data_IF_390339417810
#
_entry.id   IF_390339417810
#
_cell.length_a   1.000
_cell.length_b   1.000
_cell.length_c   1.000
_cell.angle_alpha   90.00
_cell.angle_beta   90.00
_cell.angle_gamma   90.00
#
_symmetry.space_group_name_H-M   'P 1'
#
loop_
_entity.id
_entity.type
_entity.pdbx_description
1 polymer ?
#
# COMPACT_ATOMS: atom_id res chain seq x y z
N UNK A 1 -57.87 21.75 -0.35
CA UNK A 1 -58.99 20.53 0.90
C UNK A 1 -57.72 20.11 1.13
N UNK A 2 -57.93 19.99 2.60
CA UNK A 2 -56.93 19.77 3.68
C UNK A 2 -56.89 17.69 3.98
N UNK A 3 -55.92 17.23 4.53
CA UNK A 3 -56.39 16.29 5.31
C UNK A 3 -54.88 15.94 5.53
N UNK A 4 -54.64 15.92 6.90
CA UNK A 4 -53.83 15.69 7.92
C UNK A 4 -53.92 14.37 8.37
N UNK A 5 -52.98 13.53 8.90
CA UNK A 5 -52.90 12.38 9.41
C UNK A 5 -51.42 12.29 9.94
N UNK A 6 -51.38 12.02 11.20
CA UNK A 6 -50.48 11.76 12.48
C UNK A 6 -50.18 10.90 12.83
N UNK A 7 -48.82 11.39 13.84
CA UNK A 7 -47.97 10.65 14.22
C UNK A 7 -48.50 9.19 14.88
N UNK A 8 -47.37 8.35 15.19
CA UNK A 8 -47.35 7.33 16.53
C UNK A 8 -45.84 7.02 16.75
N UNK A 9 -45.28 7.46 17.63
CA UNK A 9 -44.07 6.95 18.04
C UNK A 9 -44.01 5.93 18.98
N UNK A 10 -43.29 5.12 18.72
CA UNK A 10 -43.22 4.13 19.96
C UNK A 10 -41.94 3.79 20.47
N UNK A 11 -41.37 4.43 21.53
CA UNK A 11 -40.63 4.06 22.27
C UNK A 11 -40.53 3.13 22.92
N UNK A 12 -39.50 1.84 23.16
CA UNK A 12 -39.51 0.87 23.76
C UNK A 12 -37.92 0.64 24.12
N UNK A 13 -38.28 1.44 26.04
CA UNK A 13 -37.38 1.32 26.79
C UNK A 13 -37.13 0.09 27.66
N UNK A 14 -36.12 -0.51 27.44
CA UNK A 14 -36.10 -1.98 28.39
C UNK A 14 -34.65 -2.17 29.27
N UNK A 15 -34.91 -1.37 30.73
CA UNK A 15 -33.84 -1.50 31.46
C UNK A 15 -34.24 -2.66 32.74
N UNK A 16 -33.22 -2.87 33.24
CA UNK A 16 -33.31 -3.89 34.28
C UNK A 16 -32.56 -5.24 33.66
N UNK A 17 -31.56 -5.83 34.86
CA UNK A 17 -31.13 -5.20 36.43
C UNK A 17 -30.24 -5.86 37.08
N UNK A 18 -29.50 -5.45 37.78
CA UNK A 18 -28.51 -5.41 38.83
C UNK A 18 -29.77 -6.96 39.88
N UNK A 19 -28.74 -7.94 40.12
CA UNK A 19 -28.79 -8.76 41.33
C UNK A 19 -27.43 -8.99 41.51
N UNK A 20 -27.28 -8.24 43.31
CA UNK A 20 -26.17 -8.61 43.80
C UNK A 20 -26.65 -9.42 45.03
N UNK A 21 -25.83 -9.68 45.95
CA UNK A 21 -25.80 -10.75 46.99
C UNK A 21 -25.92 -11.97 47.57
N UNK A 22 -24.79 -12.28 47.96
CA UNK A 22 -25.04 -13.31 49.08
C UNK A 22 -24.16 -13.85 49.89
N UNK A 23 -24.30 -13.38 51.08
CA UNK A 23 -22.85 -13.66 52.22
C UNK A 23 -22.96 -14.99 52.94
N UNK A 24 -22.05 -15.59 53.07
CA UNK A 24 -22.65 -16.72 54.11
C UNK A 24 -21.18 -16.99 54.85
N UNK A 25 -20.56 -16.78 56.10
CA UNK A 25 -19.77 -17.10 56.84
C UNK A 25 -19.71 -18.95 57.51
N UNK A 26 -18.65 -19.16 57.77
CA UNK A 26 -18.99 -20.56 58.10
C UNK A 26 -17.61 -21.57 58.77
N UNK A 27 -16.93 -20.98 59.57
CA UNK A 27 -15.83 -22.01 60.37
C UNK A 27 -15.66 -23.24 60.32
N UNK A 28 -14.20 -23.80 60.51
CA UNK A 28 -13.83 -24.57 61.96
C UNK A 28 -12.34 -25.40 61.12
N UNK A 29 -11.06 -25.19 61.47
CA UNK A 29 -10.66 -25.74 62.30
C UNK A 29 -9.98 -26.97 61.44
N UNK A 30 -8.54 -27.26 61.35
CA UNK A 30 -7.52 -27.58 62.15
C UNK A 30 -6.20 -27.72 61.56
N UNK A 31 -4.95 -27.67 62.29
CA UNK A 31 -3.90 -27.68 61.87
C UNK A 31 -3.21 -29.36 61.96
N UNK A 32 -2.32 -29.50 60.44
CA UNK A 32 -1.03 -30.19 60.65
C UNK A 32 0.00 -30.18 59.78
N UNK A 33 1.04 -29.43 60.27
CA UNK A 33 2.48 -29.74 60.06
C UNK A 33 2.75 -30.42 59.32
N UNK A 34 3.85 -30.30 57.78
CA UNK A 34 4.36 -30.82 56.98
C UNK A 34 5.14 -29.49 56.40
N UNK A 35 6.47 -29.91 56.71
CA UNK A 35 7.67 -29.41 56.05
C UNK A 35 7.87 -29.81 55.06
N UNK A 36 8.45 -28.92 53.59
CA UNK A 36 9.20 -29.94 52.56
C UNK A 36 8.99 -28.55 51.57
N UNK A 37 10.69 -28.24 51.89
CA UNK A 37 11.37 -27.61 50.14
C UNK A 37 10.84 -26.71 49.57
N UNK A 38 11.91 -25.61 49.70
CA UNK A 38 11.63 -24.45 48.46
C UNK A 38 11.83 -24.64 47.50
N UNK A 39 10.98 -24.69 46.19
CA UNK A 39 12.17 -24.71 44.68
C UNK A 39 11.02 -23.07 44.36
N UNK A 40 12.14 -22.16 44.89
CA UNK A 40 12.00 -21.11 44.24
C UNK A 40 12.27 -20.63 42.84
N UNK A 41 10.57 -21.11 42.14
CA UNK A 41 10.67 -20.62 41.01
C UNK A 41 9.90 -19.38 40.70
N UNK A 42 10.88 -18.54 40.72
CA UNK A 42 10.28 -17.19 40.14
C UNK A 42 9.91 -17.16 38.82
N UNK A 43 8.65 -16.95 38.52
CA UNK A 43 7.87 -16.77 37.69
C UNK A 43 7.46 -15.22 37.48
N UNK A 44 8.58 -14.77 37.37
CA UNK A 44 8.45 -12.69 37.72
C UNK A 44 7.11 -12.83 36.50
N UNK A 45 5.90 -12.28 37.20
CA UNK A 45 4.93 -11.91 36.36
C UNK A 45 5.10 -10.46 36.42
N UNK A 46 6.09 -9.36 36.14
CA UNK A 46 6.59 -8.09 35.45
C UNK A 46 5.26 -7.60 34.92
N UNK A 47 4.47 -6.67 34.55
CA UNK A 47 3.66 -6.03 34.07
C UNK A 47 3.93 -5.59 32.56
N UNK A 48 3.74 -6.57 32.06
CA UNK A 48 4.04 -6.67 30.63
C UNK A 48 4.24 -5.10 29.86
N UNK A 49 5.49 -4.70 28.67
CA UNK A 49 5.05 -3.14 28.35
C UNK A 49 3.95 -3.62 27.08
N UNK A 50 2.90 -2.88 27.38
CA UNK A 50 2.52 -3.15 25.77
C UNK A 50 2.47 -2.01 25.01
N UNK A 51 2.69 -2.11 23.39
CA UNK A 51 3.42 -1.03 22.65
C UNK A 51 1.62 -1.74 21.18
N UNK A 52 1.53 -0.96 20.20
CA UNK A 52 0.66 -1.01 19.60
C UNK A 52 1.40 -0.58 17.92
N UNK A 53 1.22 -1.66 16.85
CA UNK A 53 1.40 -2.09 15.81
C UNK A 53 0.68 -1.56 14.42
N UNK A 54 0.46 -0.26 13.90
CA UNK A 54 -0.65 -0.03 12.93
C UNK A 54 -0.35 -0.14 11.51
N UNK A 55 -0.72 -1.01 10.87
CA UNK A 55 -0.85 -1.19 9.38
C UNK A 55 -2.35 -0.51 8.67
N UNK A 56 -1.98 -0.39 7.41
CA UNK A 56 -3.39 -0.05 6.39
C UNK A 56 -2.72 -1.79 5.03
N UNK A 57 -1.81 -2.20 5.11
CA UNK A 57 -1.37 -3.64 4.30
C UNK A 57 -2.21 -4.21 4.73
N UNK A 58 -3.21 -5.40 3.91
CA UNK A 58 -3.71 -6.55 3.93
C UNK A 58 -2.54 -7.50 3.35
N UNK A 59 -2.38 -7.27 2.47
CA UNK A 59 -1.19 -8.22 1.50
C UNK A 59 -0.54 -9.45 2.10
N UNK A 60 0.59 -8.92 3.28
CA UNK A 60 1.35 -9.38 4.24
C UNK A 60 0.48 -9.87 5.44
N UNK A 61 -0.69 -8.92 5.66
CA UNK A 61 -1.34 -9.34 7.34
C UNK A 61 -0.79 -10.69 7.89
N UNK A 62 -0.83 -11.86 7.56
CA UNK A 62 -0.73 -12.87 8.02
C UNK A 62 0.67 -13.35 8.16
N UNK A 63 1.95 -12.98 7.26
CA UNK A 63 3.15 -12.74 7.84
C UNK A 63 3.37 -11.64 8.95
N UNK A 64 2.91 -10.85 8.87
CA UNK A 64 3.06 -9.56 10.09
C UNK A 64 2.98 -9.72 11.45
N UNK A 65 1.07 -11.02 11.09
CA UNK A 65 1.05 -11.54 12.52
C UNK A 65 1.76 -12.57 13.18
N UNK A 66 2.46 -13.21 12.36
CA UNK A 66 3.26 -14.30 12.70
C UNK A 66 4.62 -13.67 13.29
N UNK A 67 5.20 -12.71 12.57
CA UNK A 67 6.11 -11.99 12.89
C UNK A 67 5.89 -11.22 14.57
N UNK A 68 4.97 -10.71 14.74
CA UNK A 68 4.26 -10.10 16.07
C UNK A 68 4.60 -11.38 17.20
N UNK A 69 3.73 -12.38 16.79
CA UNK A 69 3.67 -13.41 17.35
C UNK A 69 5.42 -14.18 18.13
N UNK A 70 6.11 -14.19 17.07
CA UNK A 70 7.20 -14.58 17.08
C UNK A 70 7.86 -13.93 18.08
N UNK A 71 8.10 -12.35 17.95
CA UNK A 71 8.53 -11.24 18.74
C UNK A 71 8.21 -11.49 20.12
N UNK A 72 6.53 -11.51 20.53
CA UNK A 72 5.58 -11.31 21.57
C UNK A 72 6.35 -12.71 22.59
N UNK A 73 6.58 -13.76 21.96
CA UNK A 73 7.43 -15.04 22.19
C UNK A 73 8.57 -15.23 22.71
N UNK A 74 9.36 -14.54 21.76
CA UNK A 74 11.08 -14.73 22.11
C UNK A 74 11.56 -13.54 22.43
N UNK A 75 10.69 -12.62 22.92
CA UNK A 75 11.66 -11.04 23.45
C UNK A 75 11.85 -11.21 25.10
N UNK A 76 12.93 -10.37 25.67
CA UNK A 76 13.33 -11.04 27.06
C UNK A 76 12.80 -9.59 27.86
N UNK A 77 12.53 -8.76 27.10
CA UNK A 77 12.49 -7.35 27.85
C UNK A 77 10.83 -7.38 27.96
N UNK A 78 9.69 -8.61 28.33
CA UNK A 78 8.03 -8.16 28.48
C UNK A 78 8.04 -7.37 27.59
N UNK A 79 8.14 -7.57 26.27
CA UNK A 79 7.24 -6.21 25.68
C UNK A 79 6.27 -7.11 24.91
N UNK A 80 4.92 -6.74 24.70
CA UNK A 80 3.67 -7.16 24.31
C UNK A 80 3.14 -6.34 23.03
N UNK A 81 3.46 -7.03 21.84
CA UNK A 81 2.75 -5.91 20.60
C UNK A 81 1.80 -6.41 20.35
N UNK A 82 1.07 -5.72 20.10
CA UNK A 82 -0.58 -5.67 19.30
C UNK A 82 -0.41 -5.13 18.29
N UNK A 83 -1.02 -6.14 17.23
CA UNK A 83 -1.55 -5.98 15.81
C UNK A 83 -2.32 -5.14 15.31
N UNK A 84 -2.76 -3.61 14.54
CA UNK A 84 -3.84 -3.50 14.37
C UNK A 84 -4.00 -3.06 12.97
N UNK A 85 -4.71 -4.12 11.57
CA UNK A 85 -4.66 -3.65 10.77
C UNK A 85 -6.10 -2.86 10.06
N UNK A 86 -6.11 -1.68 9.78
CA UNK A 86 -6.93 -0.76 9.38
C UNK A 86 -7.22 -0.84 8.15
N UNK A 87 -6.57 -1.57 6.71
CA UNK A 87 -7.00 -1.47 5.35
C UNK A 87 -7.08 -0.13 4.97
N UNK A 88 -7.83 -0.10 4.05
CA UNK A 88 -8.20 1.46 3.11
C UNK A 88 -8.61 2.65 4.47
N UNK A 89 -9.12 2.32 5.34
CA UNK A 89 -9.35 3.46 6.06
C UNK A 89 -7.85 3.70 7.11
N UNK A 90 -6.56 3.34 7.10
CA UNK A 90 -5.76 3.62 7.71
C UNK A 90 -5.27 4.79 7.94
N UNK A 91 -5.38 6.19 6.56
CA UNK A 91 -4.97 7.52 7.12
C UNK A 91 -5.80 8.63 7.32
N UNK A 92 -7.47 7.52 7.72
CA UNK A 92 -8.13 8.30 8.38
C UNK A 92 -7.89 7.78 9.91
N UNK A 93 -8.22 6.99 10.31
CA UNK A 93 -7.89 6.21 11.45
C UNK A 93 -6.57 6.82 12.40
N UNK A 94 -5.26 6.51 11.63
CA UNK A 94 -4.39 7.16 12.27
C UNK A 94 -4.43 8.87 12.26
N UNK A 95 -5.07 9.57 11.15
CA UNK A 95 -5.63 11.07 12.03
C UNK A 95 -6.33 11.15 12.82
N UNK A 96 -7.32 10.36 12.69
CA UNK A 96 -8.59 10.21 13.95
C UNK A 96 -7.62 9.88 15.65
N UNK A 97 -6.68 8.89 15.66
CA UNK A 97 -6.14 8.72 16.66
C UNK A 97 -4.97 9.36 17.25
N UNK A 98 -4.18 10.31 16.64
CA UNK A 98 -3.47 11.26 16.90
C UNK A 98 -4.31 12.92 17.84
N UNK A 99 -5.81 12.83 17.17
CA UNK A 99 -6.16 13.84 17.43
C UNK A 99 -6.64 13.54 18.80
N UNK A 100 -7.06 11.67 19.60
CA UNK A 100 -7.54 11.99 20.20
C UNK A 100 -5.60 10.90 21.29
N UNK A 101 -6.28 10.13 22.37
CA UNK A 101 -5.17 9.39 23.20
C UNK A 101 -4.68 8.08 22.54
N UNK A 102 -5.22 7.91 21.49
CA UNK A 102 -4.93 6.24 20.98
C UNK A 102 -4.11 6.16 19.78
N UNK A 103 -3.17 6.81 19.67
CA UNK A 103 -2.17 6.90 18.58
C UNK A 103 -1.22 6.06 18.68
N UNK A 104 -0.98 4.93 18.04
CA UNK A 104 -0.23 3.71 18.21
C UNK A 104 0.90 4.43 18.37
N UNK A 105 2.06 3.11 18.38
CA UNK A 105 3.70 3.55 18.92
C UNK A 105 4.54 3.03 17.37
N UNK A 106 4.08 2.19 16.63
CA UNK A 106 4.77 1.90 15.75
C UNK A 106 3.65 1.89 14.41
N UNK A 107 4.12 2.74 13.11
CA UNK A 107 3.13 3.35 12.69
C UNK A 107 4.00 2.45 10.42
N UNK A 108 2.89 1.91 9.96
CA UNK A 108 3.16 1.47 8.81
C UNK A 108 3.55 2.88 8.18
N UNK A 109 4.57 2.81 7.60
CA UNK A 109 4.82 4.28 6.52
C UNK A 109 5.28 3.12 5.13
N UNK A 110 4.97 4.39 4.44
CA UNK A 110 5.56 4.40 2.74
C UNK A 110 5.77 5.40 2.03
N UNK A 111 6.22 5.39 0.78
CA UNK A 111 7.09 6.14 0.09
C UNK A 111 6.27 8.15 0.07
N UNK A 112 5.18 7.52 -0.29
CA UNK A 112 3.90 8.17 -0.67
C UNK A 112 3.08 9.07 0.84
N UNK A 113 3.31 8.32 1.86
CA UNK A 113 2.58 9.06 3.12
C UNK A 113 3.62 9.39 3.93
N UNK A 114 4.65 8.78 3.92
CA UNK A 114 6.19 9.33 4.68
C UNK A 114 6.02 10.77 5.19
N UNK A 115 6.27 11.28 4.08
CA UNK A 115 6.57 13.09 4.09
C UNK A 115 5.12 13.78 4.24
N UNK A 116 3.54 13.07 4.38
CA UNK A 116 2.91 14.27 5.39
C UNK A 116 3.04 13.55 6.38
N UNK A 117 3.30 12.02 6.94
CA UNK A 117 3.18 11.85 8.17
C UNK A 117 4.41 12.38 8.69
N UNK A 118 5.57 12.81 8.44
CA UNK A 118 6.38 13.83 9.19
C UNK A 118 5.68 15.20 9.36
N UNK A 119 5.33 15.80 8.05
CA UNK A 119 4.41 17.27 8.57
C UNK A 119 3.67 17.52 9.28
N UNK A 120 3.04 16.12 9.54
CA UNK A 120 1.36 16.20 10.80
C UNK A 120 2.24 16.46 11.85
N UNK A 121 3.93 15.82 12.14
CA UNK A 121 4.20 15.82 13.50
C UNK A 121 3.63 14.30 14.09
N UNK A 122 3.23 12.97 13.44
CA UNK A 122 3.29 11.83 13.68
C UNK A 122 4.57 11.31 13.59
N UNK A 123 5.41 11.49 13.29
CA UNK A 123 6.54 10.66 13.25
C UNK A 123 7.83 11.22 14.28
N UNK A 124 8.30 10.54 14.94
CA UNK A 124 9.61 10.81 16.09
C UNK A 124 10.88 10.32 15.14
N UNK A 125 11.89 11.13 15.07
CA UNK A 125 13.12 10.61 14.88
C UNK A 125 13.71 9.40 14.85
N UNK A 126 13.72 8.89 14.63
CA UNK A 126 14.95 7.03 15.21
C UNK A 126 16.37 7.46 15.15
N UNK A 127 16.94 8.57 15.32
CA UNK A 127 18.61 8.40 15.58
C UNK A 127 18.67 8.39 16.92
N UNK A 128 18.63 8.16 17.44
CA UNK A 128 19.11 8.40 18.64
C UNK A 128 19.06 6.68 19.04
N UNK A 129 18.71 5.74 18.27
CA UNK A 129 18.51 4.04 18.04
C UNK A 129 19.55 4.15 17.28
N UNK A 130 19.97 4.93 15.96
CA UNK A 130 20.50 4.01 14.81
C UNK A 130 22.39 4.07 15.33
N UNK A 131 23.03 2.68 15.47
CA UNK A 131 24.60 2.49 15.58
C UNK A 131 24.87 2.30 13.82
N UNK A 132 26.01 3.06 13.97
CA UNK A 132 26.94 2.57 12.32
C UNK A 132 26.67 1.43 11.51
N UNK A 133 26.50 0.47 11.99
CA UNK A 133 26.02 -0.42 11.29
C UNK A 133 24.48 -0.36 10.68
N UNK A 134 23.76 0.31 10.93
CA UNK A 134 21.73 0.10 10.61
C UNK A 134 22.02 1.62 9.90
N UNK A 135 23.37 2.46 10.19
CA UNK A 135 23.11 3.38 8.90
C UNK A 135 24.08 2.72 8.13
N UNK A 136 24.99 2.30 8.03
CA UNK A 136 25.79 1.35 6.68
C UNK A 136 24.37 0.62 6.13
N UNK A 137 24.08 -0.32 6.70
CA UNK A 137 22.84 -1.17 5.95
C UNK A 137 21.44 -0.49 5.53
N UNK A 138 21.39 1.15 6.26
CA UNK A 138 19.95 1.30 5.75
C UNK A 138 20.22 2.55 5.31
N UNK A 139 21.31 3.26 4.43
CA UNK A 139 20.86 4.51 3.22
C UNK A 139 20.41 5.56 3.65
N UNK A 140 20.66 6.98 3.94
CA UNK A 140 19.72 7.77 3.98
C UNK A 140 19.11 8.36 2.79
N UNK A 141 18.31 8.43 2.61
CA UNK A 141 17.57 9.04 1.53
C UNK A 141 16.48 10.37 1.37
N UNK A 142 17.27 11.26 1.25
CA UNK A 142 16.50 12.36 1.14
C UNK A 142 15.38 12.54 1.07
N UNK A 143 13.95 13.37 1.93
CA UNK A 143 13.21 13.76 1.58
C UNK A 143 12.13 12.34 1.37
N UNK A 144 12.85 11.49 1.70
CA UNK A 144 12.16 10.14 1.26
C UNK A 144 11.86 9.61 2.69
N UNK A 145 13.09 9.44 3.15
CA UNK A 145 13.10 8.74 5.02
C UNK A 145 14.00 9.87 5.91
N UNK A 146 14.70 10.78 5.21
CA UNK A 146 15.35 12.03 6.30
C UNK A 146 14.77 13.36 5.90
N UNK A 147 14.62 13.89 7.14
CA UNK A 147 14.17 15.10 6.72
C UNK A 147 14.69 15.54 7.57
N UNK A 148 14.93 17.35 7.63
CA UNK A 148 15.80 18.24 8.60
C UNK A 148 17.17 17.71 9.11
N UNK A 149 17.68 16.70 8.30
CA UNK A 149 18.73 15.67 8.43
C UNK A 149 18.95 14.83 9.83
N UNK A 150 17.21 14.27 10.06
CA UNK A 150 17.11 13.49 10.75
C UNK A 150 16.16 11.93 10.14
N UNK A 151 16.37 11.00 10.60
CA UNK A 151 16.11 9.37 10.18
C UNK A 151 14.78 9.63 10.41
N UNK A 152 13.79 9.01 9.93
CA UNK A 152 12.48 8.53 10.50
C UNK A 152 11.89 7.22 10.10
N UNK A 153 12.06 6.69 8.90
CA UNK A 153 12.53 5.09 8.70
C UNK A 153 13.36 4.32 8.06
N UNK A 154 13.30 3.34 8.06
CA UNK A 154 14.12 2.65 7.46
C UNK A 154 14.02 1.97 6.59
N UNK A 155 14.49 2.29 4.96
CA UNK A 155 14.20 1.76 3.74
C UNK A 155 14.49 0.20 3.75
N UNK A 156 13.44 -0.96 3.57
CA UNK A 156 13.38 -2.47 3.78
C UNK A 156 13.14 -3.11 2.55
N UNK A 157 11.90 -2.61 1.93
CA UNK A 157 11.49 -2.81 0.76
C UNK A 157 10.81 -2.60 -0.32
N UNK A 158 10.81 -2.60 -1.31
CA UNK A 158 10.80 -2.38 -2.79
C UNK A 158 9.36 -2.98 -3.23
N UNK A 159 8.90 -2.81 -4.13
CA UNK A 159 7.58 -3.27 -4.76
C UNK A 159 7.72 -2.77 -6.33
N UNK A 160 8.03 -3.89 -7.70
CA UNK A 160 7.78 -3.41 -8.99
C UNK A 160 6.05 -3.37 -9.15
N UNK A 161 5.39 -2.52 -10.34
CA UNK A 161 4.56 -2.96 -10.75
C UNK A 161 4.68 -3.40 -11.90
N UNK A 162 3.59 -4.16 -12.26
CA UNK A 162 3.33 -5.26 -13.65
C UNK A 162 1.55 -5.18 -13.94
N UNK A 163 1.80 -5.40 -15.68
CA UNK A 163 0.51 -5.94 -15.88
C UNK A 163 0.55 -7.63 -15.70
N UNK A 164 -0.54 -7.82 -14.94
CA UNK A 164 -0.80 -9.13 -14.37
C UNK A 164 -1.60 -9.65 -15.47
N UNK A 165 -1.67 -10.84 -15.94
CA UNK A 165 -2.21 -11.33 -17.15
C UNK A 165 -3.02 -13.41 -16.62
N UNK A 166 -3.75 -13.52 -17.19
CA UNK A 166 -4.73 -14.91 -17.06
C UNK A 166 -3.63 -15.41 -18.54
N UNK A 167 -3.26 -16.19 -18.71
CA UNK A 167 -2.41 -17.23 -19.92
C UNK A 167 -3.51 -18.06 -20.39
N UNK A 168 -4.50 -19.16 -19.66
CA UNK A 168 -5.65 -19.55 -19.96
C UNK A 168 -6.29 -18.32 -20.84
N UNK A 169 -6.68 -17.85 -20.48
CA UNK A 169 -7.56 -17.05 -21.49
C UNK A 169 -7.30 -16.16 -22.81
N UNK A 170 -5.74 -15.77 -21.96
CA UNK A 170 -5.20 -15.60 -23.35
C UNK A 170 -5.01 -16.23 -24.51
N UNK A 171 -4.55 -17.73 -24.10
CA UNK A 171 -4.37 -18.90 -25.40
C UNK A 171 -6.04 -18.70 -25.95
N UNK A 172 -7.06 -19.29 -25.01
CA UNK A 172 -8.07 -19.54 -25.56
C UNK A 172 -8.31 -18.36 -26.68
N UNK A 173 -7.89 -16.83 -26.30
CA UNK A 173 -8.64 -15.84 -27.27
C UNK A 173 -7.40 -16.04 -28.39
N UNK A 174 -6.29 -16.68 -28.38
CA UNK A 174 -4.85 -16.78 -29.64
C UNK A 174 -4.24 -15.77 -29.57
N UNK A 175 -3.89 -15.16 -28.29
CA UNK A 175 -3.55 -14.07 -27.82
C UNK A 175 -1.68 -14.81 -27.54
N UNK A 176 -0.86 -14.24 -28.48
CA UNK A 176 0.45 -14.66 -28.22
C UNK A 176 1.22 -14.09 -27.19
N UNK A 177 1.50 -12.65 -27.03
CA UNK A 177 2.07 -11.78 -26.03
C UNK A 177 0.78 -11.14 -25.32
N UNK A 178 1.16 -10.09 -23.89
CA UNK A 178 0.68 -9.54 -23.46
C UNK A 178 0.73 -8.13 -24.36
N UNK A 179 -0.36 -6.76 -23.86
CA UNK A 179 0.18 -5.21 -24.99
C UNK A 179 1.46 -4.85 -24.16
N UNK A 180 2.11 -3.77 -25.41
CA UNK A 180 2.52 -3.30 -25.21
C UNK A 180 2.73 -1.71 -25.26
N UNK A 181 0.97 -1.58 -26.12
CA UNK A 181 0.85 -0.24 -26.48
C UNK A 181 -0.53 -0.11 -25.66
N UNK A 182 -1.26 1.16 -25.46
CA UNK A 182 -2.70 1.57 -25.49
C UNK A 182 -3.19 0.81 -26.13
N UNK A 183 -3.28 1.36 -27.26
CA UNK A 183 -4.22 0.65 -28.28
C UNK A 183 -4.17 -0.64 -28.72
N UNK A 184 -2.98 -1.88 -27.79
CA UNK A 184 -3.01 -3.13 -27.83
C UNK A 184 -3.68 -3.44 -26.53
N UNK A 185 -3.61 -2.88 -25.18
CA UNK A 185 -4.22 -2.94 -24.32
C UNK A 185 -5.94 -3.27 -24.41
N UNK A 186 -6.27 -2.21 -24.89
CA UNK A 186 -8.10 -2.04 -25.22
C UNK A 186 -8.40 -3.27 -26.27
N UNK A 187 -7.60 -3.38 -27.37
CA UNK A 187 -7.64 -4.77 -28.24
C UNK A 187 -7.86 -6.02 -27.52
N UNK A 188 -6.39 -6.39 -27.00
CA UNK A 188 -6.59 -7.42 -25.96
C UNK A 188 -7.50 -7.40 -25.13
N UNK A 189 -8.09 -6.48 -24.09
CA UNK A 189 -9.18 -6.11 -23.57
C UNK A 189 -10.28 -7.01 -24.29
N UNK A 190 -10.94 -6.61 -24.94
CA UNK A 190 -12.18 -6.65 -25.62
C UNK A 190 -11.84 -8.31 -26.43
N UNK A 191 -10.56 -8.73 -27.11
CA UNK A 191 -11.19 -10.33 -27.33
C UNK A 191 -10.59 -11.09 -26.20
N UNK A 192 -10.31 -10.69 -25.05
CA UNK A 192 -10.61 -11.77 -24.00
C UNK A 192 -11.68 -11.53 -23.35
N UNK A 193 -12.41 -10.57 -23.58
CA UNK A 193 -13.90 -10.35 -23.14
C UNK A 193 -14.65 -11.30 -24.36
N UNK A 194 -14.68 -11.23 -25.16
CA UNK A 194 -15.12 -11.94 -26.47
C UNK A 194 -14.97 -13.95 -26.59
N UNK A 195 -13.39 -14.04 -25.92
CA UNK A 195 -13.14 -15.10 -25.94
C UNK A 195 -13.80 -16.29 -24.59
N UNK A 196 -13.90 -14.81 -23.53
CA UNK A 196 -13.80 -15.48 -21.91
C UNK A 196 -15.67 -15.12 -21.76
N UNK A 197 -16.54 -14.82 -22.62
CA UNK A 197 -18.06 -14.33 -22.17
C UNK A 197 -19.31 -15.53 -22.17
N UNK A 198 -18.17 -16.70 -22.59
CA UNK A 198 -18.86 -18.09 -22.09
C UNK A 198 -18.76 -18.29 -20.68
N UNK A 199 -18.00 -18.20 -20.26
CA UNK A 199 -17.38 -18.40 -18.89
C UNK A 199 -17.96 -16.86 -18.25
N UNK A 200 -18.24 -15.47 -18.46
CA UNK A 200 -18.73 -14.50 -17.78
C UNK A 200 -17.37 -13.91 -17.07
N UNK A 201 -16.40 -14.15 -18.48
CA UNK A 201 -15.01 -13.42 -17.89
C UNK A 201 -15.01 -12.00 -19.14
N UNK A 202 -14.51 -11.11 -17.94
CA UNK A 202 -13.91 -10.12 -18.96
C UNK A 202 -12.25 -9.54 -19.25
N UNK A 203 -11.77 -8.60 -20.14
CA UNK A 203 -11.13 -8.66 -20.58
C UNK A 203 -9.98 -7.79 -19.34
N UNK A 204 -10.26 -6.88 -19.10
CA UNK A 204 -9.67 -5.72 -17.81
C UNK A 204 -10.22 -5.57 -16.63
N UNK A 205 -9.79 -5.51 -15.58
CA UNK A 205 -10.72 -4.56 -14.07
C UNK A 205 -9.27 -4.28 -13.56
N UNK A 206 -9.78 -3.11 -12.61
CA UNK A 206 -9.06 -2.11 -11.99
C UNK A 206 -10.25 -1.97 -10.12
N UNK A 207 -9.43 -1.92 -9.27
CA UNK A 207 -9.85 -1.68 -7.94
C UNK A 207 -10.47 -0.21 -7.63
N UNK A 208 -11.87 0.25 -8.41
CA UNK A 208 -12.15 1.70 -8.42
C UNK A 208 -12.66 2.24 -7.45
N UNK A 209 -13.34 1.25 -6.39
CA UNK A 209 -13.73 1.35 -5.53
C UNK A 209 -12.71 2.81 -4.79
N UNK A 210 -11.64 2.37 -4.40
CA UNK A 210 -10.38 3.78 -4.54
C UNK A 210 -9.75 4.06 -5.73
N UNK A 211 -10.66 5.12 -6.71
CA UNK A 211 -9.94 5.31 -7.57
C UNK A 211 -8.13 5.55 -7.27
N UNK A 212 -7.94 6.52 -6.17
CA UNK A 212 -6.39 6.41 -5.74
C UNK A 212 -5.25 5.18 -5.94
N UNK A 213 -6.35 4.20 -5.24
CA UNK A 213 -5.09 3.09 -5.24
C UNK A 213 -5.33 2.18 -7.14
N UNK A 214 -6.58 3.02 -7.38
CA UNK A 214 -6.89 1.75 -8.99
C UNK A 214 -5.90 2.60 -9.68
N UNK A 215 -5.75 4.12 -10.30
CA UNK A 215 -4.66 4.89 -10.93
C UNK A 215 -3.24 4.88 -10.44
N UNK A 216 -3.38 4.82 -9.49
CA UNK A 216 -1.93 4.35 -8.78
C UNK A 216 -0.91 3.12 -8.80
N UNK A 217 -1.72 2.36 -9.47
CA UNK A 217 -1.64 0.64 -9.82
C UNK A 217 -1.37 0.64 -11.14
N UNK A 218 -2.02 1.56 -12.05
CA UNK A 218 -2.20 1.30 -13.45
C UNK A 218 -1.77 2.58 -13.94
N UNK A 219 -2.64 4.31 -14.23
CA UNK A 219 -2.21 5.21 -14.92
C UNK A 219 -1.17 5.71 -14.63
N UNK A 220 -0.48 5.78 -13.27
CA UNK A 220 0.64 6.48 -13.12
C UNK A 220 1.69 5.35 -13.35
N UNK A 221 1.61 4.04 -13.66
CA UNK A 221 3.34 3.18 -13.97
C UNK A 221 3.21 3.48 -15.13
N UNK A 222 1.99 3.67 -16.07
CA UNK A 222 1.80 3.58 -17.81
C UNK A 222 2.74 5.51 -17.88
N UNK A 223 2.38 5.81 -17.16
CA UNK A 223 2.40 7.39 -17.32
C UNK A 223 4.62 7.88 -17.21
N UNK A 224 4.77 6.98 -16.33
CA UNK A 224 5.85 7.05 -15.42
C UNK A 224 6.88 6.41 -16.53
N UNK A 225 6.27 5.16 -16.97
CA UNK A 225 7.11 4.56 -18.19
C UNK A 225 6.78 4.45 -19.45
N UNK A 226 5.96 5.90 -19.82
CA UNK A 226 5.89 6.80 -21.00
C UNK A 226 6.67 8.53 -21.15
N UNK A 227 7.12 8.07 -19.93
CA UNK A 227 8.15 9.78 -19.74
C UNK A 227 7.79 10.78 -18.84
N UNK A 228 6.32 10.45 -18.19
CA UNK A 228 5.59 11.76 -17.59
C UNK A 228 6.07 11.31 -16.60
N UNK A 229 5.90 12.14 -15.04
CA UNK A 229 5.60 12.54 -13.56
C UNK A 229 3.93 10.82 -13.30
N UNK A 230 4.45 10.22 -12.55
CA UNK A 230 2.92 9.65 -12.33
C UNK A 230 2.55 10.46 -11.24
N UNK A 231 2.28 10.93 -10.67
CA UNK A 231 1.28 12.00 -10.41
C UNK A 231 1.28 13.35 -10.95
N UNK A 232 1.22 13.56 -11.99
CA UNK A 232 1.53 14.91 -12.85
C UNK A 232 2.85 15.69 -12.42
N UNK A 233 3.18 15.43 -11.87
CA UNK A 233 4.78 16.51 -11.77
C UNK A 233 6.03 16.37 -12.37
N UNK A 234 5.99 17.37 -13.18
CA UNK A 234 6.70 17.50 -14.27
C UNK A 234 8.27 18.03 -13.60
N UNK A 235 9.47 17.35 -13.68
CA UNK A 235 10.63 18.11 -13.36
C UNK A 235 11.25 18.70 -13.90
N UNK A 236 11.33 18.65 -15.04
CA UNK A 236 11.64 19.75 -15.88
C UNK A 236 11.47 21.28 -15.62
N UNK A 237 9.93 21.03 -15.62
CA UNK A 237 9.29 22.52 -15.56
C UNK A 237 8.98 23.19 -13.94
N UNK A 238 9.28 22.13 -12.76
CA UNK A 238 8.92 22.25 -11.74
C UNK A 238 7.23 22.51 -10.98
N UNK A 239 6.50 21.95 -12.29
CA UNK A 239 5.14 22.19 -12.24
C UNK A 239 4.35 20.82 -12.32
N UNK A 240 2.79 20.86 -12.09
CA UNK A 240 1.86 19.95 -12.33
C UNK A 240 1.36 20.12 -13.53
N UNK A 241 1.77 18.75 -14.85
CA UNK A 241 0.91 18.68 -16.02
C UNK A 241 0.17 17.35 -15.93
N UNK A 242 -0.76 17.17 -15.96
CA UNK A 242 -1.20 16.10 -16.33
C UNK A 242 -1.88 15.90 -17.36
N UNK A 243 -0.97 16.45 -18.63
CA UNK A 243 -1.63 15.75 -20.04
C UNK A 243 -1.28 14.71 -20.43
N UNK A 244 -0.36 14.11 -19.99
CA UNK A 244 -0.02 12.77 -20.03
C UNK A 244 -0.85 12.19 -19.83
N UNK A 245 -1.65 12.14 -19.19
CA UNK A 245 -3.03 11.43 -18.53
C UNK A 245 -3.92 11.31 -19.78
N UNK A 246 -3.95 12.19 -20.64
CA UNK A 246 -5.23 11.98 -21.61
C UNK A 246 -5.41 10.82 -22.53
N UNK A 247 -4.03 10.34 -23.13
CA UNK A 247 -4.59 8.90 -23.62
C UNK A 247 -4.42 7.45 -22.82
N UNK A 248 -4.24 7.70 -21.61
CA UNK A 248 -4.05 6.70 -20.61
C UNK A 248 -6.13 6.56 -19.92
N UNK A 249 -6.07 7.75 -19.89
CA UNK A 249 -7.71 7.34 -19.29
C UNK A 249 -8.77 7.39 -20.00
N UNK A 250 -8.46 8.16 -21.74
CA UNK A 250 -8.51 7.46 -22.78
C UNK A 250 -9.19 6.06 -23.15
N UNK A 251 -8.19 5.44 -22.82
CA UNK A 251 -8.12 4.31 -23.22
C UNK A 251 -8.44 3.37 -21.88
N UNK A 252 -8.46 4.02 -20.75
CA UNK A 252 -9.08 2.84 -19.74
C UNK A 252 -10.93 3.49 -20.32
N UNK A 253 -11.28 4.52 -20.23
CA UNK A 253 -12.44 4.82 -20.67
C UNK A 253 -13.27 4.12 -21.87
N UNK A 254 -11.99 3.70 -22.81
CA UNK A 254 -12.97 3.06 -24.38
C UNK A 254 -12.82 1.50 -23.34
N UNK A 255 -11.86 0.93 -22.44
CA UNK A 255 -12.14 -0.92 -22.51
C UNK A 255 -13.57 -0.66 -21.70
N UNK A 256 -14.19 0.75 -20.47
CA UNK A 256 -14.91 0.47 -20.15
C UNK A 256 -16.31 0.81 -21.27
N UNK A 257 -16.43 1.54 -21.90
CA UNK A 257 -17.54 1.88 -23.34
C UNK A 257 -17.81 0.54 -24.30
N UNK A 258 -16.78 -0.36 -24.26
CA UNK A 258 -17.30 -1.19 -25.11
C UNK A 258 -16.94 -2.36 -24.58
N UNK A 259 -17.52 -2.33 -23.24
CA UNK A 259 -18.14 -3.82 -22.13
C UNK A 259 -17.04 -4.52 -21.88
N UNK A 260 -15.64 -4.37 -21.86
CA UNK A 260 -14.53 -5.20 -21.76
C UNK A 260 -13.78 -4.65 -20.37
N UNK A 261 -14.21 -4.19 -19.62
CA UNK A 261 -13.69 -3.77 -18.27
C UNK A 261 -15.04 -4.53 -17.55
N UNK A 262 -14.37 -5.29 -16.11
CA UNK A 262 -15.68 -6.11 -16.03
C UNK A 262 -16.81 -5.06 -15.23
N UNK A 263 -18.08 -5.68 -15.33
CA UNK A 263 -18.87 -4.74 -14.61
C UNK A 263 -18.70 -4.42 -12.88
N UNK A 264 -19.35 -2.99 -12.64
CA UNK A 264 -19.24 -2.83 -10.77
C UNK A 264 -18.07 -2.09 -10.73
N UNK A 265 -17.04 -2.12 -11.45
CA UNK A 265 -15.78 -2.00 -10.75
C UNK A 265 -15.58 -0.29 -9.68
N UNK A 266 -16.44 0.37 -9.89
CA UNK A 266 -17.29 1.51 -9.31
C UNK A 266 -17.15 0.41 -7.51
N UNK A 267 -17.56 -0.51 -7.84
CA UNK A 267 -17.16 -0.58 -6.08
C UNK A 267 -16.66 -1.82 -5.51
N UNK A 268 -15.80 -2.04 -6.90
CA UNK A 268 -14.60 -2.80 -6.79
C UNK A 268 -13.54 -3.04 -5.92
N UNK A 269 -13.09 -3.47 -4.66
CA UNK A 269 -11.67 -3.58 -4.13
C UNK A 269 -10.70 -4.50 -4.02
N UNK A 270 -9.66 -4.43 -4.11
CA UNK A 270 -8.27 -5.02 -4.53
C UNK A 270 -8.75 -6.06 -4.09
N UNK A 271 -8.85 -6.71 -3.01
CA UNK A 271 -9.56 -8.39 -2.44
C UNK A 271 -10.51 -9.38 -3.45
N UNK A 272 -11.70 -8.35 -3.64
CA UNK A 272 -12.37 -8.91 -4.25
C UNK A 272 -12.37 -9.00 -5.72
N UNK A 273 -11.20 -8.31 -6.57
CA UNK A 273 -10.70 -8.30 -7.76
C UNK A 273 -9.67 -9.19 -7.58
N UNK A 274 -8.50 -9.83 -6.95
CA UNK A 274 -7.74 -10.66 -6.37
C UNK A 274 -8.55 -11.70 -6.94
N UNK A 275 -9.52 -12.05 -5.92
CA UNK A 275 -10.51 -13.88 -5.97
C UNK A 275 -11.20 -13.92 -7.03
N UNK A 276 -11.61 -12.49 -7.98
CA UNK A 276 -12.31 -12.88 -9.20
C UNK A 276 -11.09 -13.41 -10.15
N UNK A 277 -9.96 -12.80 -10.27
CA UNK A 277 -9.15 -13.20 -10.91
C UNK A 277 -8.51 -14.43 -10.88
N UNK A 278 -8.31 -14.89 -9.92
CA UNK A 278 -7.90 -15.92 -9.00
C UNK A 278 -8.91 -17.16 -9.49
N UNK A 279 -10.34 -16.56 -10.09
CA UNK A 279 -11.53 -17.50 -10.83
C UNK A 279 -11.13 -17.81 -11.87
N UNK A 280 -10.55 -16.90 -12.64
CA UNK A 280 -10.67 -16.69 -14.14
C UNK A 280 -11.66 -15.50 -14.86
N UNK A 281 -12.27 -14.76 -14.26
CA UNK A 281 -13.18 -13.79 -14.38
C UNK A 281 -12.57 -12.43 -15.13
N UNK A 282 -10.94 -12.31 -14.71
CA UNK A 282 -10.21 -11.32 -15.23
C UNK A 282 -9.23 -11.43 -15.99
N UNK A 283 -9.67 -11.12 -17.10
CA UNK A 283 -8.05 -10.95 -18.13
C UNK A 283 -6.40 -10.70 -17.83
N UNK A 284 -7.11 -9.09 -17.42
CA UNK A 284 -5.50 -8.14 -17.40
C UNK A 284 -6.18 -7.43 -16.04
N UNK A 285 -4.99 -7.29 -15.21
CA UNK A 285 -5.46 -5.86 -14.33
C UNK A 285 -3.71 -5.58 -13.85
N UNK A 286 -3.92 -4.35 -13.61
CA UNK A 286 -2.44 -4.27 -12.92
C UNK A 286 -2.16 -3.90 -11.29
N UNK A 287 -1.07 -4.76 -10.91
CA UNK A 287 -0.66 -4.42 -9.65
C UNK A 287 0.50 -4.81 -8.82
N UNK A 288 1.26 -4.72 -8.06
CA UNK A 288 2.57 -4.74 -7.32
C UNK A 288 2.90 -6.33 -7.55
N UNK A 289 4.03 -6.14 -6.85
CA UNK A 289 5.14 -7.34 -6.77
C UNK A 289 4.38 -8.41 -5.67
N UNK A 290 3.59 -8.23 -4.86
CA UNK A 290 3.40 -8.97 -3.74
C UNK A 290 2.68 -9.58 -4.36
N UNK A 291 1.74 -9.57 -5.58
CA UNK A 291 0.69 -10.70 -5.84
C UNK A 291 0.84 -12.67 -6.21
N UNK A 292 2.15 -12.86 -6.63
CA UNK A 292 2.86 -14.03 -6.20
C UNK A 292 2.14 -14.80 -4.71
N UNK A 293 2.91 -13.62 -4.20
CA UNK A 293 2.68 -14.35 -2.38
C UNK A 293 0.98 -14.39 -1.97
N UNK A 294 0.21 -13.11 -2.56
CA UNK A 294 -1.71 -13.55 -2.46
C UNK A 294 -2.11 -14.43 -3.02
N UNK A 295 -1.60 -14.81 -4.45
CA UNK A 295 -2.25 -15.64 -4.75
C UNK A 295 -1.76 -16.81 -4.44
N UNK A 296 -0.44 -17.28 -4.31
CA UNK A 296 -0.29 -18.64 -3.27
C UNK A 296 -0.72 -18.34 -1.73
N UNK A 297 -1.16 -17.53 -1.15
CA UNK A 297 -1.48 -17.60 0.61
C UNK A 297 -3.08 -17.83 0.82
N UNK A 298 -3.59 -16.42 -0.09
CA UNK A 298 -4.29 -15.64 0.47
C UNK A 298 -5.61 -15.89 -0.50
N UNK A 299 -5.37 -16.44 -2.16
CA UNK A 299 -6.19 -16.31 -3.20
C UNK A 299 -5.68 -17.28 -4.10
N UNK A 300 -5.92 -18.27 -4.05
CA UNK A 300 -4.84 -19.51 -4.54
C UNK A 300 -5.31 -19.88 -6.24
N UNK A 301 -4.80 -19.53 -7.02
CA UNK A 301 -5.26 -18.53 -8.68
C UNK A 301 -5.42 -20.64 -8.99
N UNK A 302 -6.48 -20.59 -9.73
CA UNK A 302 -7.09 -21.76 -10.52
C UNK A 302 -6.88 -21.48 -11.66
N UNK A 303 -5.58 -20.86 -12.17
CA UNK A 303 -5.14 -20.24 -14.03
C UNK A 303 -4.13 -20.18 -13.58
N UNK A 304 -3.69 -20.72 -14.71
CA UNK A 304 -2.03 -20.82 -15.32
C UNK A 304 -2.40 -18.78 -15.28
N UNK A 305 -0.88 -17.71 -14.90
CA UNK A 305 -0.99 -16.71 -14.88
C UNK A 305 0.48 -16.14 -15.32
N UNK A 306 0.65 -15.34 -15.28
CA UNK A 306 2.15 -14.43 -15.06
C UNK A 306 1.77 -13.01 -15.06
N UNK A 307 3.21 -12.31 -15.16
CA UNK A 307 2.80 -10.86 -15.02
C UNK A 307 4.05 -10.23 -16.25
N UNK A 308 3.61 -9.24 -16.58
CA UNK A 308 4.91 -8.52 -18.17
C UNK A 308 5.02 -6.88 -17.35
N UNK A 309 5.73 -6.27 -18.11
CA UNK A 309 5.70 -5.08 -17.95
C UNK A 309 4.50 -4.12 -18.56
N UNK A 310 4.18 -3.14 -17.84
CA UNK A 310 3.04 -2.68 -18.22
C UNK A 310 2.95 -1.91 -19.62
N UNK A 311 2.24 -1.69 -20.29
CA UNK A 311 2.09 -1.13 -21.08
C UNK A 311 2.60 0.52 -21.49
N UNK A 312 3.44 1.07 -23.01
CA UNK A 312 3.30 2.50 -22.58
C UNK A 312 2.27 2.80 -23.28
N UNK A 313 2.19 4.54 -23.64
CA UNK A 313 1.31 5.35 -24.55
C UNK A 313 1.50 4.88 -25.72
N UNK A 314 2.36 4.73 -26.73
CA UNK A 314 3.07 4.41 -27.89
C UNK A 314 3.94 3.36 -28.02
N UNK A 315 4.30 2.33 -27.30
CA UNK A 315 5.60 1.21 -27.33
C UNK A 315 6.69 1.19 -26.97
N UNK A 316 7.05 2.18 -26.82
CA UNK A 316 8.41 2.80 -26.54
C UNK A 316 8.68 3.64 -24.93
N UNK A 317 9.84 2.87 -24.24
CA UNK A 317 10.12 3.11 -22.92
C UNK A 317 10.80 4.32 -22.96
N UNK A 318 10.05 5.36 -22.40
CA UNK A 318 10.88 7.24 -21.97
C UNK A 318 11.36 7.28 -20.57
N UNK A 319 10.73 6.35 -19.85
CA UNK A 319 10.81 6.25 -18.54
C UNK A 319 11.28 5.27 -17.61
N UNK A 320 10.89 5.04 -15.61
CA UNK A 320 11.41 3.93 -15.47
C UNK A 320 9.90 3.86 -14.63
N UNK A 321 9.65 2.35 -14.77
CA UNK A 321 8.33 1.90 -13.33
C UNK A 321 8.98 2.37 -12.13
N UNK A 322 7.93 3.20 -11.12
CA UNK A 322 8.78 3.35 -10.00
C UNK A 322 8.60 2.25 -9.09
N UNK A 323 9.77 1.90 -8.54
CA UNK A 323 10.60 1.26 -7.49
C UNK A 323 10.08 1.37 -6.20
N UNK A 324 8.96 1.21 -5.81
CA UNK A 324 8.54 2.51 -4.15
C UNK A 324 7.82 1.19 -3.44
N UNK A 325 7.86 1.99 -2.31
CA UNK A 325 6.44 1.24 -1.22
C UNK A 325 6.75 -0.21 -0.43
N UNK A 326 7.52 -0.39 0.05
CA UNK A 326 7.80 -1.65 1.26
C UNK A 326 6.97 -1.72 2.77
N UNK A 327 7.71 -2.34 3.52
CA UNK A 327 7.56 -1.75 4.97
C UNK A 327 8.28 -1.09 5.72
N UNK A 328 8.11 -0.22 5.03
CA UNK A 328 8.98 1.14 6.37
C UNK A 328 8.29 1.13 7.76
N UNK A 329 9.04 1.04 8.75
CA UNK A 329 8.23 1.02 9.76
C UNK A 329 8.16 2.99 10.28
N UNK A 330 7.61 3.68 11.05
CA UNK A 330 7.89 4.68 11.68
C UNK A 330 7.65 4.58 13.06
N UNK A 331 8.40 5.29 13.90
CA UNK A 331 8.23 5.64 15.33
C UNK A 331 7.13 6.08 15.91
N UNK A 332 5.77 6.43 16.27
CA UNK A 332 5.40 7.18 16.72
C UNK A 332 5.60 8.48 17.25
N UNK A 333 5.40 9.80 17.14
CA UNK A 333 5.73 10.78 17.84
C UNK A 333 4.80 11.07 19.84
N UNK A 334 3.96 10.81 19.55
CA UNK A 334 3.21 9.94 20.79
C UNK A 334 3.29 8.71 21.53
N UNK A 335 4.10 7.83 20.93
CA UNK A 335 4.50 6.76 21.63
C UNK A 335 5.37 7.43 23.20
N UNK A 336 5.20 6.61 24.35
CA UNK A 336 5.28 6.78 25.60
C UNK A 336 6.43 5.59 25.91
N UNK A 337 6.37 4.93 24.97
CA UNK A 337 7.29 3.83 25.33
C UNK A 337 8.14 2.69 23.87
N UNK A 338 8.82 4.13 23.62
CA UNK A 338 9.98 4.17 22.06
C UNK A 338 10.80 3.79 22.21
N UNK A 339 11.09 3.15 23.22
CA UNK A 339 12.73 2.04 23.48
C UNK A 339 11.85 0.56 23.12
N UNK A 340 10.65 0.57 23.64
CA UNK A 340 9.97 -0.93 23.30
C UNK A 340 9.65 -1.16 21.81
N UNK A 341 9.29 0.19 21.41
CA UNK A 341 8.74 0.46 19.88
C UNK A 341 9.92 0.13 18.96
N UNK A 342 10.95 0.49 19.41
CA UNK A 342 12.55 0.50 18.73
C UNK A 342 13.08 -0.96 18.57
N UNK A 343 12.86 -1.94 19.88
CA UNK A 343 12.91 -3.18 19.72
C UNK A 343 12.23 -3.85 19.13
N UNK A 344 11.38 -3.73 19.07
CA UNK A 344 10.47 -4.86 18.06
C UNK A 344 10.86 -3.96 16.51
N UNK A 345 10.99 -2.65 16.08
CA UNK A 345 11.01 -2.42 14.99
C UNK A 345 12.51 -3.04 14.51
N UNK A 346 13.16 -3.02 15.14
CA UNK A 346 14.42 -3.59 14.97
C UNK A 346 14.61 -5.37 14.85
N UNK A 347 13.60 -5.70 15.58
CA UNK A 347 13.12 -7.17 14.82
C UNK A 347 13.08 -7.50 14.03
N UNK A 348 12.15 -6.64 13.11
CA UNK A 348 11.38 -6.24 11.89
C UNK A 348 11.96 -5.87 11.07
N UNK A 349 13.53 -5.79 11.27
CA UNK A 349 14.86 -5.28 10.06
C UNK A 349 15.75 -6.19 10.28
N UNK A 350 15.59 -7.20 11.47
CA UNK A 350 16.29 -8.53 11.28
C UNK A 350 17.27 -8.84 9.68
N UNK A 351 18.13 -9.25 9.40
CA UNK A 351 17.91 -10.21 7.99
C UNK A 351 17.24 -11.38 7.82
N UNK A 352 16.89 -12.10 8.69
CA UNK A 352 15.95 -13.37 8.56
C UNK A 352 14.38 -13.12 8.50
N UNK A 353 14.31 -11.77 9.11
CA UNK A 353 13.01 -11.22 8.50
C UNK A 353 12.49 -10.80 7.34
N UNK A 354 13.72 -10.12 7.25
CA UNK A 354 13.81 -9.21 5.60
C UNK A 354 14.04 -10.39 4.58
N UNK A 355 14.74 -11.74 4.93
CA UNK A 355 14.78 -12.40 3.84
C UNK A 355 13.58 -13.70 3.86
N UNK A 356 13.06 -13.79 4.61
CA UNK A 356 11.42 -14.57 4.99
C UNK A 356 10.44 -13.79 4.11
N UNK A 357 10.64 -12.75 4.00
CA UNK A 357 9.47 -11.49 3.48
C UNK A 357 9.82 -11.68 2.19
N UNK A 358 11.08 -11.75 1.48
CA UNK A 358 11.46 -11.49 0.12
C UNK A 358 10.84 -13.20 -0.11
N UNK A 359 11.47 -14.03 0.51
CA UNK A 359 11.30 -15.32 -0.19
C UNK A 359 10.08 -16.33 0.01
N UNK A 360 8.73 -15.24 0.74
CA UNK A 360 7.58 -15.93 0.32
C UNK A 360 6.68 -14.93 -0.19
N UNK A 361 7.64 -13.73 -1.14
CA UNK A 361 7.12 -13.26 -2.56
C UNK A 361 6.21 -11.82 -1.93
N UNK A 362 6.45 -11.34 -1.01
CA UNK A 362 5.55 -10.25 -0.36
C UNK A 362 5.94 -9.38 -0.75
N UNK A 363 7.22 -8.91 -1.37
CA UNK A 363 7.81 -7.90 -1.67
C UNK A 363 9.96 -8.27 -2.01
N UNK A 364 10.55 -6.97 -2.63
CA UNK A 364 11.80 -7.18 -2.98
C UNK A 364 13.12 -6.66 -2.11
N UNK A 365 13.68 -7.21 -1.47
CA UNK A 365 14.57 -6.40 -0.43
C UNK A 365 15.30 -5.29 -1.26
N UNK A 366 15.50 -4.10 -0.49
CA UNK A 366 16.45 -3.12 -0.51
C UNK A 366 17.45 -2.85 -0.16
N UNK A 367 17.82 -3.61 0.71
CA UNK A 367 18.98 -4.21 1.80
C UNK A 367 19.76 -5.15 0.98
N UNK A 368 21.26 -4.95 0.60
CA UNK A 368 21.94 -5.22 -0.40
C UNK A 368 22.53 -6.47 -0.07
N UNK A 369 22.45 -6.76 1.34
CA UNK A 369 23.21 -8.11 1.88
C UNK A 369 22.19 -9.11 1.99
N UNK A 370 20.96 -8.67 1.91
CA UNK A 370 19.67 -9.50 2.10
C UNK A 370 19.30 -10.20 0.64
N UNK A 371 19.36 -8.78 -0.14
CA UNK A 371 18.86 -9.32 -2.14
C UNK A 371 20.16 -10.21 -2.40
N UNK A 372 21.69 -10.34 -1.66
CA UNK A 372 22.57 -11.15 -2.19
C UNK A 372 22.12 -12.78 -2.09
N UNK A 373 21.50 -12.96 -0.94
CA UNK A 373 21.48 -14.35 -0.24
C UNK A 373 20.46 -15.29 -0.58
N UNK A 374 18.81 -13.69 -0.38
CA UNK A 374 17.42 -14.18 -0.33
C UNK A 374 17.36 -15.18 -1.91
N UNK A 375 16.89 -16.29 -1.74
CA UNK A 375 16.03 -16.63 -2.97
C UNK A 375 15.34 -16.36 -3.93
N UNK A 376 15.15 -16.44 -5.14
CA UNK A 376 13.65 -16.53 -5.63
C UNK A 376 12.63 -17.04 -4.87
N UNK A 377 11.39 -16.59 -4.60
CA UNK A 377 10.56 -17.29 -4.41
C UNK A 377 9.86 -18.53 -5.48
N UNK A 378 9.86 -19.16 -4.69
CA UNK A 378 9.07 -20.70 -5.70
C UNK A 378 7.32 -20.77 -5.63
N UNK A 379 7.32 -19.29 -6.89
CA UNK A 379 5.89 -19.24 -6.66
C UNK A 379 5.86 -18.60 -7.77
N UNK A 380 3.89 -19.45 -8.29
CA UNK A 380 3.71 -18.71 -10.00
C UNK A 380 4.00 -17.47 -10.38
N UNK A 381 4.37 -16.91 -11.34
CA UNK A 381 4.18 -14.72 -11.97
C UNK A 381 5.14 -14.58 -11.64
N UNK A 382 6.14 -14.93 -10.24
CA UNK A 382 7.33 -13.88 -9.48
C UNK A 382 8.23 -13.67 -10.53
N UNK A 383 8.39 -14.48 -11.34
CA UNK A 383 9.66 -14.01 -12.24
C UNK A 383 9.33 -12.61 -13.15
N UNK A 384 7.96 -12.46 -13.67
CA UNK A 384 7.25 -10.90 -14.21
C UNK A 384 8.02 -10.01 -13.29
N UNK A 385 7.57 -10.12 -11.94
CA UNK A 385 7.63 -9.12 -11.05
C UNK A 385 9.42 -8.75 -10.77
N UNK A 386 9.98 -9.95 -11.08
CA UNK A 386 11.51 -9.20 -10.60
C UNK A 386 11.93 -7.88 -11.03
N UNK A 387 12.75 -7.64 -10.72
CA UNK A 387 13.36 -6.20 -11.01
C UNK A 387 14.26 -6.17 -12.34
N UNK A 388 13.42 -5.30 -13.01
CA UNK A 388 14.41 -5.49 -14.61
C UNK A 388 15.06 -3.65 -14.54
N UNK A 389 15.19 -3.68 -16.20
CA UNK A 389 16.18 -2.39 -16.34
C UNK A 389 15.26 -1.19 -16.29
N UNK A 390 13.86 -1.66 -16.38
CA UNK A 390 12.89 -0.29 -16.69
C UNK A 390 12.71 0.30 -15.23
N UNK A 391 13.19 -0.82 -14.07
CA UNK A 391 12.47 -0.23 -12.44
C UNK A 391 13.45 0.61 -12.20
N UNK A 392 13.38 1.87 -11.18
CA UNK A 392 13.66 2.74 -10.73
C UNK A 392 13.04 3.78 -9.72
N UNK A 393 14.04 4.45 -8.84
CA UNK A 393 13.46 5.02 -7.96
C UNK A 393 13.61 7.06 -8.62
N UNK A 394 12.07 7.60 -8.08
CA UNK A 394 11.50 8.47 -9.26
C UNK A 394 11.98 9.44 -7.95
N UNK A 395 12.62 10.77 -8.09
CA UNK A 395 12.95 12.26 -6.97
C UNK A 395 11.13 12.25 -6.51
N UNK A 396 12.03 12.40 -4.98
CA UNK A 396 10.30 13.22 -4.12
C UNK A 396 9.83 14.22 -5.05
N UNK A 397 8.50 14.74 -4.95
CA UNK A 397 8.13 15.92 -5.73
C UNK A 397 7.04 16.55 -4.39
N UNK A 398 7.30 17.89 -4.59
CA UNK A 398 6.33 18.49 -3.86
C UNK A 398 4.49 18.22 -3.80
N UNK A 399 4.30 17.37 -2.54
CA UNK A 399 2.87 16.84 -2.48
C UNK A 399 2.23 18.21 -2.35
N UNK A 400 1.07 18.48 -2.80
CA UNK A 400 0.35 19.49 -2.54
C UNK A 400 -1.19 19.24 -2.47
N UNK A 401 -1.97 20.06 -1.36
CA UNK A 401 -3.35 19.99 -1.21
C UNK A 401 -4.22 20.77 -2.16
N UNK A 402 -4.97 20.41 -3.30
CA UNK A 402 -5.59 20.92 -4.41
C UNK A 402 -7.00 21.28 -3.58
N UNK A 403 -7.12 22.56 -4.07
CA UNK A 403 -9.33 22.49 -3.86
C UNK A 403 -9.66 21.99 -4.71
N UNK A 404 -10.85 21.59 -3.92
CA UNK A 404 -11.84 20.33 -4.97
C UNK A 404 -11.30 18.91 -5.11
N UNK A 405 -11.72 18.19 -6.12
CA UNK A 405 -11.31 17.55 -6.09
C UNK A 405 -9.89 16.71 -6.66
N UNK A 406 -9.52 15.59 -6.14
CA UNK A 406 -8.14 14.90 -6.43
C UNK A 406 -8.33 14.39 -7.97
N UNK A 407 -6.66 14.21 -8.66
CA UNK A 407 -6.78 13.96 -10.19
C UNK A 407 -7.62 12.33 -10.13
N UNK A 408 -7.31 11.27 -8.90
CA UNK A 408 -7.84 10.23 -9.55
C UNK A 408 -9.13 10.69 -9.30
N UNK A 409 -10.41 10.84 -8.79
CA UNK A 409 -11.54 10.98 -8.81
C UNK A 409 -12.07 12.09 -10.33
N UNK A 410 -10.88 12.70 -10.22
CA UNK A 410 -11.31 13.69 -11.66
C UNK A 410 -11.76 12.87 -12.63
N UNK A 411 -10.65 11.96 -12.72
CA UNK A 411 -10.49 11.23 -14.16
C UNK A 411 -11.48 10.12 -13.99
N UNK A 412 -11.50 9.18 -12.54
CA UNK A 412 -12.45 8.68 -12.46
C UNK A 412 -14.07 8.48 -12.65
N UNK A 413 -14.27 10.31 -12.54
CA UNK A 413 -15.25 10.84 -12.32
C UNK A 413 -15.50 10.88 -14.07
N UNK A 414 -14.60 11.20 -14.95
CA UNK A 414 -14.20 11.09 -16.49
C UNK A 414 -14.74 9.94 -17.02
N UNK A 415 -14.15 8.79 -16.42
CA UNK A 415 -14.45 7.86 -17.09
C UNK A 415 -16.19 7.36 -16.83
N UNK A 416 -16.09 7.35 -16.01
CA UNK A 416 -17.93 6.99 -15.59
C UNK A 416 -19.25 7.55 -16.07
N UNK A 417 -18.82 9.18 -16.29
CA UNK A 417 -19.75 9.78 -16.88
C UNK A 417 -19.30 10.60 -18.47
N UNK A 418 -18.55 10.43 -18.83
CA UNK A 418 -17.93 11.29 -19.89
C UNK A 418 -17.27 12.48 -19.80
N UNK A 419 -18.14 13.17 -20.90
CA UNK A 419 -17.66 14.91 -20.93
C UNK A 419 -16.49 15.07 -21.92
N UNK A 420 -15.46 16.49 -21.35
CA UNK A 420 -14.14 17.03 -21.97
C UNK A 420 -13.62 16.74 -21.07
N UNK A 421 -12.32 15.82 -21.25
CA UNK A 421 -11.45 15.22 -20.67
C UNK A 421 -9.88 16.30 -21.03
N UNK A 422 -9.98 16.88 -21.69
CA UNK A 422 -9.02 18.23 -22.14
C UNK A 422 -9.65 19.55 -20.62
N UNK A 423 -10.80 19.70 -20.64
CA UNK A 423 -11.38 20.96 -19.47
C UNK A 423 -10.79 20.44 -18.30
N UNK A 424 -10.97 18.92 -18.28
CA UNK A 424 -10.58 18.30 -16.73
C UNK A 424 -9.11 18.58 -16.22
N UNK A 425 -8.21 17.94 -17.37
CA UNK A 425 -6.97 17.87 -17.17
C UNK A 425 -6.73 19.91 -16.73
N UNK A 426 -6.97 20.60 -17.63
CA UNK A 426 -6.87 22.24 -17.87
C UNK A 426 -7.05 22.93 -16.26
N UNK A 427 -8.42 22.14 -16.00
CA UNK A 427 -8.84 22.31 -14.25
C UNK A 427 -7.63 21.82 -13.49
N UNK A 428 -7.57 20.59 -13.68
CA UNK A 428 -6.48 19.89 -12.58
C UNK A 428 -5.04 21.09 -12.66
N UNK A 429 -4.17 21.04 -13.80
CA UNK A 429 -3.14 21.51 -14.13
C UNK A 429 -3.28 23.38 -13.29
N UNK A 430 -4.45 24.00 -13.20
CA UNK A 430 -4.77 25.06 -13.14
C UNK A 430 -4.40 25.36 -11.20
N UNK A 431 -5.50 23.96 -10.57
CA UNK A 431 -5.71 23.95 -9.23
C UNK A 431 -4.14 23.27 -8.65
N UNK A 432 -3.65 22.15 -9.10
CA UNK A 432 -2.90 22.11 -8.59
C UNK A 432 -1.43 22.90 -8.70
N UNK A 433 -1.21 23.51 -9.55
CA UNK A 433 0.10 24.46 -10.07
C UNK A 433 -0.33 25.71 -9.05
N UNK A 434 -1.71 26.33 -8.47
CA UNK A 434 -2.26 27.03 -7.57
C UNK A 434 -2.18 26.71 -6.14
N UNK A 435 -2.20 25.43 -5.99
CA UNK A 435 -1.64 24.89 -4.98
C UNK A 435 -0.22 24.85 -4.55
N UNK A 436 0.48 24.31 -5.24
CA UNK A 436 1.87 24.48 -5.20
C UNK A 436 2.43 26.11 -5.07
N UNK A 437 1.90 26.52 -5.72
CA UNK A 437 2.74 28.38 -6.01
C UNK A 437 2.38 28.45 -4.08
N UNK A 438 0.97 28.55 -3.70
CA UNK A 438 0.79 28.74 -1.81
C UNK A 438 1.86 27.73 -1.00
N UNK A 439 2.14 26.80 -1.20
CA UNK A 439 2.71 25.98 -0.77
C UNK A 439 4.37 26.45 -0.43
N UNK A 440 5.11 26.75 -2.16
CA UNK A 440 5.90 27.76 -1.92
C UNK A 440 6.40 28.81 -1.24
N UNK A 441 5.00 29.43 -1.28
CA UNK A 441 5.43 30.80 -0.44
C UNK A 441 4.92 31.38 0.87
N UNK A 442 4.14 29.85 1.36
CA UNK A 442 3.60 29.62 2.97
C UNK A 442 4.37 28.81 3.88
N UNK A 443 4.71 27.81 3.00
CA UNK A 443 5.26 26.22 3.78
C UNK A 443 6.71 26.20 3.32
N UNK A 444 7.09 26.69 2.40
CA UNK A 444 8.90 26.87 2.53
C UNK A 444 9.32 25.83 1.63
N UNK A 445 8.31 24.98 0.79
CA UNK A 445 8.21 23.91 0.00
C UNK A 445 9.28 24.74 -1.21
N UNK A 446 9.92 23.53 -1.84
CA UNK A 446 10.62 24.12 -3.00
C UNK A 446 10.70 23.61 -3.85
N UNK A 447 10.73 23.82 -5.23
CA UNK A 447 10.38 23.35 -6.53
C UNK A 447 10.80 23.92 -7.71
N UNK A 448 12.20 23.41 -8.05
CA UNK A 448 13.50 23.55 -9.09
C UNK A 448 12.94 23.10 -10.13
N UNK A 449 13.35 23.95 -11.50
CA UNK A 449 13.39 23.01 -12.49
C UNK A 449 14.61 22.23 -12.98
N UNK A 450 14.27 21.18 -13.27
CA UNK A 450 15.91 20.42 -14.08
C UNK A 450 15.70 20.39 -15.42
N UNK A 451 15.80 21.26 -16.19
CA UNK A 451 15.65 21.04 -17.68
C UNK A 451 16.53 20.17 -18.51
N UNK A 452 17.19 19.27 -17.65
CA UNK A 452 18.07 18.03 -17.59
C UNK A 452 17.90 16.48 -17.46
N UNK A 453 16.82 16.68 -16.30
CA UNK A 453 15.65 15.46 -16.20
C UNK A 453 15.61 14.94 -16.58
N UNK A 454 16.14 13.10 -16.67
CA UNK A 454 15.46 12.23 -18.23
C UNK A 454 15.16 10.89 -17.49
N UNK A 455 13.71 11.08 -17.12
CA UNK A 455 12.93 9.86 -16.24
C UNK A 455 13.80 8.53 -16.84
N UNK A 456 14.46 8.46 -18.25
CA UNK A 456 15.01 6.96 -18.52
C UNK A 456 16.18 6.38 -17.97
N UNK A 457 16.79 7.41 -17.61
CA UNK A 457 17.74 7.48 -16.98
C UNK A 457 17.53 6.64 -15.36
N UNK A 458 16.51 6.84 -15.02
CA UNK A 458 16.35 6.31 -13.22
C UNK A 458 16.09 4.39 -13.50
N UNK A 459 15.93 4.17 -14.28
CA UNK A 459 15.73 2.52 -14.19
C UNK A 459 17.40 2.09 -14.39
N UNK A 460 17.27 0.35 -14.30
CA UNK A 460 17.94 0.06 -14.21
C UNK A 460 18.66 -0.48 -12.83
N UNK A 461 18.86 0.24 -11.67
CA UNK A 461 19.75 0.59 -10.38
C UNK A 461 19.52 -0.94 -9.56
N UNK A 462 18.08 -1.70 -9.76
CA UNK A 462 18.31 -2.72 -8.90
C UNK A 462 18.12 -4.09 -9.76
N UNK A 463 17.95 -3.74 -10.79
CA UNK A 463 18.06 -5.42 -11.95
C UNK A 463 19.62 -5.64 -11.57
N UNK A 464 19.31 -7.12 -11.68
CA UNK A 464 20.73 -8.16 -11.21
C UNK A 464 21.00 -8.36 -12.52
#
# INVERSE_FOLDING_TARGET
>A
MMKRMLMTSLSLILALGLAACGNGSGNGGNAAEGTGDAATGSSGSGDKIKISYWTGDRHDADFVKEKVAEFNETNTDGIEVELVVKGDDFDTALDLSFQTSDAPDVIRVKENTIQTFYKKGFLAPIDEFLTDELKAKFPAMPDLNEFDGKRYSLPNYGTTMRLVYNKDLFAKAGIEHPPTTLQELVDTAKKLTEAGKADGAYGFAQNFKSPGSALGRSARVIAEMSGYGGFGYDFKTARYDFSGFEPIINAFKQIKDDGSMLPGVESLDIDPLRAQFAEGKIGMYMSFSSEPGVYKNQFPAKIDWAAAPVPTIDGNVKGASGFLGGQWLGLSSKSENKEAAWKFMQFMYEDQVLTDYQEKGFGISMVPSVSAVAKTPDVNGIEGFLPNKYDGVWPVYPTVAPEGMKSDDAFFKYMLNGGDLKAVIADLNKRYNAALDSAIANDGVKAEPDASFDPASLGGKFAK
#
